data_IF_078615519594
#
_entry.id   IF_078615519594
#
_cell.length_a   1.000
_cell.length_b   1.000
_cell.length_c   1.000
_cell.angle_alpha   90.00
_cell.angle_beta   90.00
_cell.angle_gamma   90.00
#
_symmetry.space_group_name_H-M   'P 1'
#
loop_
_entity.id
_entity.type
_entity.pdbx_description
1 polymer ?
#
# COMPACT_ATOMS: atom_id res chain seq x y z
N UNK A 1 -30.84 73.35 12.66
CA UNK A 1 -30.75 73.59 13.74
C UNK A 1 -32.04 72.31 14.38
N UNK A 2 -31.19 71.10 14.85
CA UNK A 2 -30.63 70.59 15.21
C UNK A 2 -29.20 69.28 15.00
N UNK A 3 -27.90 69.49 15.30
CA UNK A 3 -26.81 68.77 14.80
C UNK A 3 -26.19 68.22 16.23
N UNK A 4 -26.06 66.56 16.40
CA UNK A 4 -25.85 65.83 16.98
C UNK A 4 -24.92 64.76 16.05
N UNK A 5 -23.77 64.51 16.31
CA UNK A 5 -23.02 63.68 15.79
C UNK A 5 -22.40 62.48 17.01
N UNK A 6 -22.56 61.21 16.53
CA UNK A 6 -21.43 60.50 16.46
C UNK A 6 -21.14 59.34 16.16
N UNK A 7 -20.32 59.09 15.20
CA UNK A 7 -18.54 58.42 15.37
C UNK A 7 -18.39 57.27 15.76
N UNK A 8 -18.04 56.52 15.24
CA UNK A 8 -17.63 54.81 14.92
C UNK A 8 -17.30 54.06 13.87
N UNK A 9 -15.98 54.73 13.62
CA UNK A 9 -15.44 53.62 12.80
C UNK A 9 -14.98 52.19 13.37
N UNK A 10 -14.92 51.26 12.53
CA UNK A 10 -14.34 49.89 12.81
C UNK A 10 -13.68 50.08 11.37
N UNK A 11 -12.36 48.66 11.01
CA UNK A 11 -11.86 49.04 9.82
C UNK A 11 -12.37 47.18 9.05
N UNK A 12 -12.36 47.28 8.31
CA UNK A 12 -12.55 45.97 7.44
C UNK A 12 -11.01 45.61 6.81
N UNK A 13 -10.45 45.10 8.17
CA UNK A 13 -9.21 44.14 7.85
C UNK A 13 -9.30 43.17 8.59
N UNK A 14 -9.14 41.29 8.26
CA UNK A 14 -8.84 40.45 8.93
C UNK A 14 -8.71 39.89 7.92
N UNK A 15 -7.03 39.74 7.61
CA UNK A 15 -6.47 38.73 6.58
C UNK A 15 -6.75 37.28 7.23
N UNK A 16 -6.52 36.41 5.83
CA UNK A 16 -6.88 35.02 6.01
C UNK A 16 -4.81 34.52 6.52
N UNK A 17 -5.19 33.97 8.11
CA UNK A 17 -4.08 33.85 8.97
C UNK A 17 -3.61 32.58 7.85
N UNK A 18 -3.02 32.19 6.86
CA UNK A 18 -1.76 31.22 6.53
C UNK A 18 -1.28 30.50 7.84
N UNK A 19 -1.79 29.64 8.20
CA UNK A 19 -1.45 28.53 9.19
C UNK A 19 -0.27 27.87 8.35
N UNK A 20 1.17 27.83 8.60
CA UNK A 20 2.08 27.16 8.14
C UNK A 20 1.88 25.60 8.35
N UNK A 21 1.39 25.29 7.57
CA UNK A 21 1.46 23.34 8.10
C UNK A 21 3.24 22.80 8.61
N UNK A 22 3.16 22.42 9.85
CA UNK A 22 4.30 21.79 10.36
C UNK A 22 4.74 19.99 9.72
N UNK A 23 5.30 19.44 9.01
CA UNK A 23 5.76 18.18 9.21
C UNK A 23 6.26 17.40 9.55
N UNK A 24 6.57 18.26 11.25
CA UNK A 24 7.53 17.40 12.04
C UNK A 24 6.85 16.37 12.74
N UNK A 25 7.65 15.42 12.46
CA UNK A 25 6.87 13.95 13.77
C UNK A 25 6.63 14.52 14.93
N UNK A 26 5.92 14.52 15.27
CA UNK A 26 5.05 14.64 16.52
C UNK A 26 3.51 16.00 16.21
N UNK A 27 3.90 16.45 15.15
CA UNK A 27 2.77 17.38 14.97
C UNK A 27 0.99 16.56 14.08
N UNK A 28 1.28 15.42 14.40
CA UNK A 28 0.03 14.66 14.04
C UNK A 28 -0.94 14.83 15.54
N UNK A 29 -0.74 15.71 16.63
CA UNK A 29 -1.67 16.42 17.21
C UNK A 29 -2.72 17.17 16.67
N UNK A 30 -3.73 17.13 16.26
CA UNK A 30 -4.68 18.02 15.97
C UNK A 30 -4.77 19.39 16.87
N UNK A 31 -3.99 19.94 16.45
CA UNK A 31 -4.18 21.49 17.38
C UNK A 31 -5.56 21.56 18.21
N UNK A 32 -5.49 22.16 19.29
CA UNK A 32 -6.73 22.24 20.26
C UNK A 32 -7.54 23.24 19.70
N UNK A 33 -7.64 24.29 18.67
CA UNK A 33 -8.43 24.85 17.68
C UNK A 33 -8.81 24.21 16.72
N UNK A 34 -7.88 23.53 15.92
CA UNK A 34 -8.44 22.32 15.31
C UNK A 34 -9.50 21.33 15.30
N UNK A 35 -9.20 20.43 16.87
CA UNK A 35 -10.46 19.67 17.36
C UNK A 35 -11.65 20.62 17.94
N UNK A 36 -11.50 21.67 18.25
CA UNK A 36 -12.49 22.61 19.23
C UNK A 36 -13.34 22.97 17.37
N UNK A 37 -12.49 23.30 16.20
CA UNK A 37 -13.47 23.69 15.54
C UNK A 37 -14.21 22.24 14.96
N UNK A 38 -13.63 21.21 14.87
CA UNK A 38 -14.41 19.83 14.41
C UNK A 38 -15.36 19.39 15.14
N UNK A 39 -15.12 19.58 16.80
CA UNK A 39 -16.34 19.33 17.73
C UNK A 39 -17.55 20.45 17.83
N UNK A 40 -16.97 21.68 17.01
CA UNK A 40 -18.32 22.73 17.29
C UNK A 40 -19.03 22.22 15.88
N UNK A 41 -20.33 22.00 16.19
CA UNK A 41 -21.17 22.09 15.08
C UNK A 41 -21.49 23.73 14.43
N UNK A 42 -21.01 24.03 13.22
CA UNK A 42 -20.93 25.37 13.15
C UNK A 42 -22.41 25.67 12.43
N UNK A 43 -22.52 26.93 13.40
CA UNK A 43 -24.12 27.35 13.19
C UNK A 43 -24.28 28.05 12.17
N UNK A 44 -23.36 28.19 10.88
CA UNK A 44 -23.07 28.56 9.86
C UNK A 44 -23.14 27.19 8.93
N UNK A 45 -23.99 26.32 8.15
CA UNK A 45 -24.04 25.53 7.21
C UNK A 45 -24.36 26.14 6.02
N UNK A 46 -23.97 25.20 4.50
CA UNK A 46 -25.01 26.41 3.66
C UNK A 46 -26.64 26.27 3.70
N UNK A 47 -26.36 27.56 3.15
CA UNK A 47 -28.00 27.95 3.60
C UNK A 47 -28.91 27.76 2.37
N UNK A 48 -28.09 27.42 1.11
CA UNK A 48 -29.00 27.04 0.50
C UNK A 48 -29.87 25.85 0.20
N UNK A 49 -31.24 25.69 -0.08
CA UNK A 49 -31.70 24.35 -0.39
C UNK A 49 -31.23 22.95 -1.08
N UNK A 50 -30.34 23.58 -1.93
CA UNK A 50 -29.21 22.89 -2.97
C UNK A 50 -28.28 22.02 -2.79
N UNK A 51 -27.51 22.65 -1.59
CA UNK A 51 -26.27 22.34 -1.11
C UNK A 51 -26.45 20.47 -0.23
N UNK A 52 -25.69 19.71 -1.40
CA UNK A 52 -25.95 18.45 -0.76
C UNK A 52 -25.23 18.09 0.48
N UNK A 53 -25.97 17.93 1.38
CA UNK A 53 -25.14 17.59 2.94
C UNK A 53 -24.68 16.03 3.36
N UNK A 54 -24.22 15.98 2.58
CA UNK A 54 -23.69 14.21 3.24
C UNK A 54 -22.99 13.97 4.33
N UNK A 55 -23.50 13.21 5.45
CA UNK A 55 -22.60 12.87 6.94
C UNK A 55 -23.09 13.77 7.76
N UNK A 56 -24.06 14.57 7.87
CA UNK A 56 -24.63 15.80 8.44
C UNK A 56 -25.78 15.35 8.97
N UNK A 57 -25.79 15.15 10.63
CA UNK A 57 -27.07 15.06 11.48
C UNK A 57 -27.54 16.36 10.70
N UNK A 58 -29.12 16.09 11.63
CA UNK A 58 -30.07 16.74 10.63
C UNK A 58 -29.87 18.01 11.47
N UNK A 59 -29.85 18.13 13.09
CA UNK A 59 -29.81 18.91 13.88
C UNK A 59 -28.68 19.07 14.97
N UNK A 60 -28.13 20.10 15.59
CA UNK A 60 -26.93 19.50 16.75
C UNK A 60 -27.13 18.43 17.71
N UNK A 61 -28.51 18.29 17.90
CA UNK A 61 -28.95 16.83 19.35
C UNK A 61 -28.99 15.76 18.36
N UNK A 62 -29.26 15.72 16.92
CA UNK A 62 -29.33 14.96 16.34
C UNK A 62 -28.37 13.67 16.16
N UNK A 63 -28.66 12.36 16.03
CA UNK A 63 -27.29 11.68 15.55
C UNK A 63 -27.47 11.96 13.77
N UNK A 64 -25.88 11.27 13.54
CA UNK A 64 -26.45 10.84 12.32
C UNK A 64 -27.48 9.28 11.35
N UNK A 65 -28.16 9.73 10.04
CA UNK A 65 -29.04 8.59 9.76
C UNK A 65 -28.74 7.10 9.98
N UNK A 66 -28.94 6.29 10.14
CA UNK A 66 -28.73 4.93 10.49
C UNK A 66 -28.16 4.05 9.11
N UNK A 67 -28.70 4.48 7.99
CA UNK A 67 -28.49 4.35 6.85
C UNK A 67 -26.73 5.10 6.56
N UNK A 68 -26.05 5.55 7.00
CA UNK A 68 -24.72 6.63 6.94
C UNK A 68 -24.07 5.68 8.33
N UNK A 69 -24.79 5.65 9.56
CA UNK A 69 -23.35 5.00 10.63
C UNK A 69 -23.68 3.07 10.36
N UNK A 70 -24.83 2.68 9.49
CA UNK A 70 -24.03 1.61 8.83
C UNK A 70 -23.03 1.65 8.06
N UNK A 71 -23.22 2.41 6.81
CA UNK A 71 -22.02 2.55 5.86
C UNK A 71 -20.83 2.69 6.56
N UNK A 72 -21.01 4.06 7.74
CA UNK A 72 -19.19 3.59 8.40
C UNK A 72 -19.11 2.61 9.47
N UNK A 73 -19.77 1.78 9.69
CA UNK A 73 -19.61 0.49 10.21
C UNK A 73 -19.59 -0.70 9.49
N UNK A 74 -19.19 -0.39 8.24
CA UNK A 74 -19.54 -1.30 7.18
C UNK A 74 -20.41 -2.23 7.05
N UNK A 75 -22.08 -2.11 7.63
CA UNK A 75 -22.80 -3.03 7.51
C UNK A 75 -23.67 -2.54 6.97
N UNK A 76 -23.20 -1.65 5.99
CA UNK A 76 -24.29 -1.68 4.35
C UNK A 76 -24.20 -2.37 3.47
N UNK A 77 -25.04 -3.02 2.82
CA UNK A 77 -25.04 -3.89 1.29
C UNK A 77 -24.06 -3.22 0.17
N UNK A 78 -24.10 -1.92 0.28
CA UNK A 78 -23.00 -1.03 -0.99
C UNK A 78 -21.55 -1.29 -0.08
N UNK A 79 -21.34 -1.65 0.85
CA UNK A 79 -19.68 -1.84 1.19
C UNK A 79 -19.38 -3.44 1.52
N UNK A 80 -20.35 -4.68 0.69
CA UNK A 80 -20.58 -5.71 0.85
C UNK A 80 -18.26 -5.98 0.18
N UNK A 81 -17.81 -6.75 0.18
CA UNK A 81 -16.93 -6.77 -0.33
C UNK A 81 -15.56 -5.46 -0.21
N UNK A 82 -15.73 -4.36 0.46
CA UNK A 82 -14.73 -3.29 0.75
C UNK A 82 -13.71 -3.39 1.58
N UNK A 83 -13.81 -4.53 2.59
CA UNK A 83 -12.49 -4.87 3.50
C UNK A 83 -11.74 -5.81 2.37
N UNK A 84 -12.10 -7.18 1.93
CA UNK A 84 -11.06 -7.74 0.99
C UNK A 84 -10.56 -6.67 -0.17
N UNK A 85 -11.11 -5.74 -1.22
CA UNK A 85 -10.70 -4.86 -1.92
C UNK A 85 -9.78 -3.93 -1.55
N UNK A 86 -9.72 -3.37 -0.09
CA UNK A 86 -8.96 -2.30 0.57
C UNK A 86 -7.65 -3.28 0.86
N UNK A 87 -7.95 -4.59 1.27
CA UNK A 87 -7.02 -5.79 1.90
C UNK A 87 -6.25 -6.05 0.50
N UNK A 88 -6.67 -6.19 -0.59
CA UNK A 88 -5.67 -6.60 -1.67
C UNK A 88 -4.96 -5.47 -2.25
N UNK A 89 -5.54 -4.12 -2.00
CA UNK A 89 -5.27 -2.78 -2.34
C UNK A 89 -3.71 -2.52 -1.39
N UNK A 90 -3.97 -3.25 -0.35
CA UNK A 90 -2.42 -2.77 0.89
C UNK A 90 -1.64 -3.71 0.38
N UNK A 91 -1.75 -4.97 0.24
CA UNK A 91 -1.13 -5.84 -0.26
C UNK A 91 -0.20 -5.60 -1.61
N UNK A 92 -0.79 -4.62 -2.62
CA UNK A 92 -0.31 -3.96 -3.63
C UNK A 92 0.38 -3.15 -3.34
N UNK A 93 0.30 -1.97 -2.86
CA UNK A 93 0.80 -0.87 -2.22
C UNK A 93 1.84 -1.53 -1.37
N UNK A 94 1.55 -2.21 -0.66
CA UNK A 94 3.05 -2.44 0.11
C UNK A 94 4.06 -2.97 -0.60
N UNK A 95 4.09 -4.26 -1.31
CA UNK A 95 4.63 -4.72 -2.05
C UNK A 95 5.39 -3.78 -2.71
N UNK A 96 4.62 -2.95 -3.50
CA UNK A 96 4.98 -2.23 -4.51
C UNK A 96 6.08 -1.13 -3.88
N UNK A 97 5.90 -0.52 -3.01
CA UNK A 97 6.85 0.29 -2.07
C UNK A 97 7.85 -0.82 -1.95
N UNK A 98 7.80 -1.59 -1.55
CA UNK A 98 9.08 -2.49 -1.08
C UNK A 98 9.87 -3.06 -2.01
N UNK A 99 9.55 -3.04 -3.30
CA UNK A 99 9.93 -3.40 -4.71
C UNK A 99 10.79 -2.16 -5.04
N UNK A 100 10.13 -1.01 -4.66
CA UNK A 100 10.68 0.43 -5.27
C UNK A 100 11.87 0.89 -4.45
N UNK A 101 12.30 0.44 -3.13
CA UNK A 101 13.37 0.53 -2.03
C UNK A 101 14.22 -0.31 -2.58
N UNK A 102 13.54 -1.47 -3.02
CA UNK A 102 15.01 -2.36 -3.40
C UNK A 102 15.28 -2.19 -4.57
N UNK A 103 14.89 -1.50 -5.33
CA UNK A 103 15.42 -1.29 -6.75
C UNK A 103 14.72 -2.47 -7.88
N UNK A 104 14.25 -3.62 -7.57
CA UNK A 104 14.17 -4.82 -7.87
C UNK A 104 13.66 -4.64 -9.81
N UNK A 105 13.92 -5.09 -10.43
CA UNK A 105 13.30 -5.24 -12.29
C UNK A 105 11.82 -4.82 -12.10
N UNK A 106 11.40 -4.02 -13.40
CA UNK A 106 9.94 -4.24 -13.35
C UNK A 106 9.47 -6.10 -13.36
N UNK A 107 9.60 -7.09 -14.27
CA UNK A 107 9.22 -8.13 -13.71
C UNK A 107 9.61 -8.68 -12.56
N UNK A 108 10.53 -8.31 -12.18
CA UNK A 108 11.11 -9.40 -10.57
C UNK A 108 9.19 -8.23 -9.85
N UNK A 109 9.47 -7.68 -10.10
CA UNK A 109 8.39 -6.01 -8.98
C UNK A 109 6.60 -6.98 -9.50
N UNK A 110 6.47 -7.28 -11.04
CA UNK A 110 5.03 -7.40 -11.25
C UNK A 110 4.90 -9.12 -10.92
N UNK A 111 5.81 -9.78 -10.85
CA UNK A 111 5.66 -11.81 -10.31
C UNK A 111 5.77 -10.87 -8.75
N UNK A 112 6.16 -10.37 -7.92
CA UNK A 112 5.98 -10.81 -6.46
C UNK A 112 4.44 -9.62 -6.43
N UNK A 113 4.35 -8.84 -7.07
CA UNK A 113 2.68 -8.33 -6.76
C UNK A 113 1.63 -9.30 -7.18
N UNK A 114 2.03 -10.61 -8.43
CA UNK A 114 1.26 -11.20 -8.78
C UNK A 114 0.82 -12.24 -7.61
N UNK A 115 1.79 -12.85 -7.27
CA UNK A 115 1.83 -13.84 -6.02
C UNK A 115 1.40 -12.84 -4.92
N UNK A 116 1.94 -11.83 -4.44
CA UNK A 116 1.05 -11.32 -2.97
C UNK A 116 -0.63 -10.97 -2.83
N UNK A 117 -0.98 -10.54 -4.27
CA UNK A 117 -2.49 -10.46 -4.73
C UNK A 117 -3.36 -11.47 -4.17
N UNK A 118 -2.97 -12.99 -4.76
CA UNK A 118 -3.77 -14.02 -4.93
C UNK A 118 -3.46 -14.65 -3.48
N UNK A 119 -2.27 -14.70 -2.86
CA UNK A 119 -1.42 -15.49 -1.96
C UNK A 119 -1.87 -15.17 -0.49
N UNK A 120 -2.76 -16.57 0.05
CA UNK A 120 -3.50 -16.76 1.53
C UNK A 120 -2.52 -16.23 2.65
N UNK A 121 -2.65 -14.86 3.54
CA UNK A 121 -1.82 -14.60 4.35
C UNK A 121 -2.06 -15.35 5.61
N UNK A 122 -3.62 -15.83 5.86
CA UNK A 122 -3.61 -16.66 6.91
C UNK A 122 -2.95 -18.22 7.28
N UNK A 123 -2.08 -18.96 6.49
CA UNK A 123 -1.37 -20.11 6.01
C UNK A 123 -0.11 -19.52 6.92
N UNK A 124 0.21 -17.95 6.72
CA UNK A 124 1.44 -17.49 7.63
C UNK A 124 1.01 -17.40 9.27
N UNK A 125 0.07 -17.43 9.89
CA UNK A 125 -0.43 -17.35 10.95
C UNK A 125 -0.56 -15.98 11.92
N UNK A 126 0.89 -15.95 13.05
CA UNK A 126 1.14 -14.82 13.60
C UNK A 126 1.94 -14.33 12.97
N UNK A 127 2.46 -14.07 11.98
CA UNK A 127 3.79 -13.60 11.15
C UNK A 127 3.20 -13.45 10.06
N UNK A 128 1.28 -12.97 9.66
CA UNK A 128 1.15 -12.73 8.38
C UNK A 128 0.72 -11.14 8.11
N UNK A 129 1.77 -10.37 8.34
CA UNK A 129 2.28 -8.94 8.50
C UNK A 129 2.21 -8.75 6.99
N UNK A 130 1.24 -8.22 6.48
CA UNK A 130 1.55 -8.07 4.74
C UNK A 130 3.43 -7.40 4.07
N UNK A 131 4.44 -6.50 5.37
CA UNK A 131 4.99 -6.39 5.21
C UNK A 131 6.21 -7.37 5.22
N UNK A 132 6.19 -8.25 5.96
CA UNK A 132 6.87 -9.65 6.42
C UNK A 132 6.82 -10.79 5.04
N UNK A 133 5.69 -10.86 5.02
CA UNK A 133 5.11 -11.74 3.63
C UNK A 133 5.84 -11.40 2.49
N UNK A 134 5.51 -10.03 1.94
CA UNK A 134 6.22 -9.30 0.64
C UNK A 134 7.44 -9.21 0.84
N UNK A 135 8.21 -9.17 2.29
CA UNK A 135 10.10 -9.14 2.08
C UNK A 135 10.28 -10.51 1.79
N UNK A 136 9.62 -11.97 2.10
CA UNK A 136 9.86 -12.97 1.96
C UNK A 136 9.56 -13.32 0.52
N UNK A 137 8.38 -13.10 0.09
CA UNK A 137 7.98 -13.15 -1.40
C UNK A 137 8.76 -12.31 -3.00
N UNK A 138 9.27 -11.19 -2.36
CA UNK A 138 10.48 -10.54 -2.99
C UNK A 138 11.24 -11.59 -3.36
N UNK A 139 11.77 -12.06 -2.10
CA UNK A 139 13.34 -12.59 -2.03
C UNK A 139 12.92 -13.65 -2.27
N UNK A 140 11.80 -14.13 -2.00
CA UNK A 140 11.76 -15.46 -3.33
C UNK A 140 12.13 -15.62 -4.89
N UNK A 141 10.92 -14.75 -5.30
CA UNK A 141 10.82 -14.63 -7.07
C UNK A 141 12.76 -13.89 -7.59
N UNK A 142 13.19 -12.88 -6.50
CA UNK A 142 14.45 -12.46 -6.71
C UNK A 142 15.50 -13.67 -7.07
N UNK A 143 14.88 -14.44 -6.23
CA UNK A 143 16.40 -15.40 -6.02
C UNK A 143 15.93 -16.55 -7.19
N UNK A 144 14.75 -16.79 -6.94
CA UNK A 144 14.30 -18.27 -8.33
C UNK A 144 14.46 -17.16 -9.43
N UNK A 145 14.54 -16.00 -9.97
CA UNK A 145 14.91 -15.64 -11.37
C UNK A 145 15.53 -15.31 -11.51
N UNK A 146 16.94 -15.30 -10.94
CA UNK A 146 18.31 -15.21 -10.30
C UNK A 146 19.15 -16.76 -10.36
N UNK A 147 18.51 -17.84 -10.31
CA UNK A 147 18.65 -19.27 -10.25
C UNK A 147 18.45 -19.20 -12.11
N UNK A 148 17.25 -18.74 -12.04
CA UNK A 148 16.58 -19.46 -13.21
C UNK A 148 17.32 -18.61 -14.96
N UNK A 149 18.04 -17.54 -14.24
CA UNK A 149 18.77 -16.80 -15.49
C UNK A 149 20.16 -17.55 -15.34
N UNK A 150 20.89 -18.26 -14.59
CA UNK A 150 21.98 -19.16 -14.23
C UNK A 150 21.83 -20.51 -14.73
N UNK A 151 20.54 -20.95 -15.18
CA UNK A 151 20.18 -22.79 -14.84
C UNK A 151 20.60 -23.29 -13.79
N UNK A 152 20.55 -22.81 -12.27
CA UNK A 152 20.72 -23.45 -11.68
C UNK A 152 19.43 -24.49 -10.66
N UNK A 153 18.13 -24.30 -11.29
CA UNK A 153 16.68 -24.81 -11.21
C UNK A 153 17.18 -26.29 -12.01
N UNK A 154 17.74 -26.49 -12.94
CA UNK A 154 18.07 -28.20 -13.91
C UNK A 154 19.19 -29.00 -12.93
N UNK A 155 18.74 -30.10 -12.29
CA UNK A 155 19.52 -30.47 -11.73
C UNK A 155 20.06 -31.51 -12.48
N UNK A 156 19.31 -32.02 -13.51
CA UNK A 156 19.96 -33.16 -14.78
C UNK A 156 21.13 -32.34 -15.51
N UNK A 157 21.29 -31.07 -15.72
CA UNK A 157 22.05 -30.01 -16.86
C UNK A 157 23.04 -30.18 -15.60
N UNK A 158 23.06 -29.17 -14.29
CA UNK A 158 24.18 -29.65 -13.03
C UNK A 158 24.19 -30.73 -12.91
N UNK A 159 24.01 -31.79 -13.28
CA UNK A 159 25.04 -32.56 -13.07
C UNK A 159 25.95 -33.33 -13.54
N UNK A 160 25.76 -32.83 -15.07
CA UNK A 160 26.06 -32.96 -16.47
C UNK A 160 27.31 -31.78 -16.20
N UNK A 161 27.63 -30.30 -15.18
CA UNK A 161 28.72 -29.51 -15.60
C UNK A 161 29.98 -29.94 -14.89
N UNK A 162 31.24 -29.58 -15.44
CA UNK A 162 32.52 -29.88 -14.73
C UNK A 162 32.37 -29.10 -13.40
N UNK A 163 33.11 -29.82 -12.28
CA UNK A 163 33.31 -28.89 -11.28
C UNK A 163 33.27 -27.65 -10.93
N UNK A 164 34.64 -26.91 -11.92
CA UNK A 164 34.52 -25.75 -11.95
C UNK A 164 33.74 -24.89 -12.49
N UNK A 165 32.97 -25.38 -13.56
CA UNK A 165 32.01 -24.60 -13.82
C UNK A 165 30.67 -24.09 -12.87
N UNK A 166 30.88 -25.48 -12.26
CA UNK A 166 29.56 -25.11 -11.01
C UNK A 166 30.54 -23.93 -9.64
N UNK A 167 31.37 -23.93 -9.13
CA UNK A 167 31.91 -23.50 -8.99
C UNK A 167 32.19 -22.18 -9.08
N UNK A 168 32.38 -21.38 -10.56
CA UNK A 168 31.85 -20.29 -10.86
C UNK A 168 30.41 -20.08 -11.02
N UNK A 169 29.18 -20.74 -11.38
CA UNK A 169 28.09 -20.18 -11.39
C UNK A 169 27.62 -19.83 -9.72
N UNK A 170 28.44 -20.93 -8.70
CA UNK A 170 27.73 -20.47 -7.72
C UNK A 170 28.34 -18.79 -7.31
N UNK A 171 29.22 -18.51 -7.62
CA UNK A 171 30.45 -17.02 -7.33
C UNK A 171 29.47 -15.96 -7.78
N UNK A 172 28.45 -16.37 -9.22
CA UNK A 172 27.92 -15.39 -10.24
C UNK A 172 26.53 -15.02 -9.57
N UNK A 173 26.24 -16.15 -8.65
CA UNK A 173 24.38 -16.48 -7.97
C UNK A 173 24.83 -15.47 -6.17
N UNK A 174 24.16 -14.12 -6.28
CA UNK A 174 24.21 -13.54 -5.44
C UNK A 174 22.60 -13.27 -4.88
N UNK A 175 22.18 -13.94 -3.77
CA UNK A 175 20.95 -13.93 -2.96
C UNK A 175 20.68 -12.13 -2.84
N UNK A 176 18.94 -11.74 -2.95
CA UNK A 176 18.68 -10.65 -2.89
C UNK A 176 19.16 -10.42 -0.83
N UNK A 177 19.23 -11.73 -0.51
CA UNK A 177 19.62 -11.29 1.54
C UNK A 177 20.82 -10.71 1.16
N UNK A 178 21.92 -10.93 0.62
CA UNK A 178 23.23 -10.03 0.64
C UNK A 178 23.02 -8.37 -0.04
N UNK A 179 22.01 -8.24 -0.09
CA UNK A 179 21.98 -6.24 -0.25
C UNK A 179 21.78 -5.94 0.92
N UNK A 180 22.53 -5.07 1.72
CA UNK A 180 22.22 -4.02 2.78
C UNK A 180 21.11 -3.45 2.96
N UNK A 181 20.35 -3.18 2.14
CA UNK A 181 18.80 -2.60 1.75
C UNK A 181 17.57 -3.37 2.15
N UNK A 182 18.28 -4.39 1.61
CA UNK A 182 17.22 -5.84 2.05
C UNK A 182 17.59 -6.45 3.55
N UNK A 183 18.64 -5.87 4.03
CA UNK A 183 18.66 -6.75 5.24
C UNK A 183 18.13 -5.74 6.57
N UNK A 184 18.41 -4.34 5.84
CA UNK A 184 17.92 -2.71 7.00
C UNK A 184 16.43 -3.19 6.47
N UNK A 185 15.61 -3.58 5.97
CA UNK A 185 14.32 -3.42 5.75
C UNK A 185 13.85 -4.81 6.70
N UNK A 186 14.58 -6.15 5.95
CA UNK A 186 14.30 -7.24 6.93
C UNK A 186 14.05 -6.42 8.14
N UNK A 187 14.79 -6.06 8.94
CA UNK A 187 15.14 -5.86 10.52
C UNK A 187 14.25 -4.58 11.04
N UNK A 188 13.64 -3.53 9.94
CA UNK A 188 12.99 -2.74 10.50
C UNK A 188 11.43 -3.40 10.57
N UNK A 189 11.45 -4.46 9.72
CA UNK A 189 9.96 -5.03 9.92
C UNK A 189 9.58 -6.20 10.62
N UNK A 190 11.34 -6.51 11.86
CA UNK A 190 11.15 -7.36 12.97
C UNK A 190 11.39 -8.84 11.98
N UNK A 191 12.32 -8.87 10.97
CA UNK A 191 12.46 -10.49 10.32
C UNK A 191 13.81 -10.88 10.06
N UNK A 192 13.78 -11.56 11.43
CA UNK A 192 14.94 -12.44 11.22
C UNK A 192 15.17 -13.58 10.79
N UNK A 193 16.80 -13.79 10.21
CA UNK A 193 16.92 -15.00 8.77
C UNK A 193 16.09 -16.33 9.81
N UNK A 194 15.80 -17.05 11.01
CA UNK A 194 15.25 -17.62 11.21
C UNK A 194 13.93 -17.85 10.90
N UNK A 195 13.42 -16.34 11.39
CA UNK A 195 12.13 -16.09 10.26
C UNK A 195 11.55 -16.39 9.06
N UNK A 196 12.53 -15.68 8.32
CA UNK A 196 12.74 -15.27 7.00
C UNK A 196 12.90 -17.06 6.41
N UNK A 197 13.36 -17.96 6.66
CA UNK A 197 13.18 -19.35 6.15
C UNK A 197 12.28 -20.06 6.63
N UNK A 198 11.49 -19.94 7.61
CA UNK A 198 10.44 -21.09 7.95
C UNK A 198 9.60 -20.09 7.15
N UNK A 199 9.08 -18.73 6.96
CA UNK A 199 8.09 -18.07 5.76
C UNK A 199 8.01 -18.56 4.31
N UNK A 200 9.43 -18.71 4.27
CA UNK A 200 10.08 -19.59 2.75
C UNK A 200 9.45 -20.36 2.65
N UNK A 201 9.49 -21.24 3.47
CA UNK A 201 8.48 -22.75 3.21
C UNK A 201 7.09 -22.99 3.49
N UNK A 202 6.92 -22.18 4.06
CA UNK A 202 4.94 -21.81 4.21
C UNK A 202 4.98 -21.12 2.65
N UNK A 203 5.75 -19.66 2.46
CA UNK A 203 5.17 -19.79 1.09
C UNK A 203 5.21 -20.73 -0.31
N UNK A 204 6.28 -21.21 -0.32
CA UNK A 204 6.14 -22.29 -1.11
C UNK A 204 5.14 -23.36 -1.45
N UNK A 205 4.71 -24.23 -0.05
CA UNK A 205 3.94 -24.77 0.14
C UNK A 205 2.74 -24.16 -0.42
N UNK A 206 2.32 -22.62 0.08
CA UNK A 206 1.24 -21.69 -0.39
C UNK A 206 0.88 -21.76 -2.20
N UNK A 207 2.26 -21.50 -2.84
CA UNK A 207 2.57 -21.80 -4.10
C UNK A 207 2.54 -22.61 -5.03
N UNK A 208 3.06 -23.84 -4.36
CA UNK A 208 2.59 -25.05 -4.86
C UNK A 208 0.57 -25.19 -4.63
N UNK A 209 0.11 -25.11 -3.51
CA UNK A 209 -1.06 -25.99 -3.43
C UNK A 209 -2.16 -24.21 -4.22
N UNK A 210 -1.91 -23.02 -4.72
CA UNK A 210 -2.80 -21.96 -5.02
C UNK A 210 -2.06 -22.11 -6.68
N UNK A 211 -1.06 -23.18 -7.28
CA UNK A 211 -0.78 -22.75 -8.55
C UNK A 211 0.29 -21.32 -8.89
N UNK A 212 1.08 -20.62 -7.99
CA UNK A 212 0.99 -19.32 -8.11
C UNK A 212 2.22 -18.87 -8.57
N UNK A 213 3.06 -19.88 -9.11
CA UNK A 213 4.85 -20.13 -9.60
C UNK A 213 4.25 -19.15 -10.98
N UNK A 214 3.41 -19.19 -11.32
CA UNK A 214 3.45 -18.01 -12.70
C UNK A 214 2.69 -17.18 -12.59
N UNK A 215 2.21 -16.75 -11.54
CA UNK A 215 1.44 -15.23 -11.17
C UNK A 215 1.88 -14.15 -11.61
N UNK A 216 1.32 -12.88 -12.65
CA UNK A 216 2.14 -11.98 -12.96
C UNK A 216 0.92 -10.53 -12.91
N UNK A 217 1.01 -9.83 -12.14
CA UNK A 217 -0.11 -8.60 -11.67
C UNK A 217 0.77 -7.63 -13.27
N UNK A 218 -0.63 -7.20 -13.92
CA UNK A 218 -0.70 -6.48 -14.85
C UNK A 218 -0.40 -6.34 -16.03
N UNK A 219 0.37 -7.49 -16.60
CA UNK A 219 0.74 -7.92 -17.67
C UNK A 219 -0.27 -9.41 -18.38
N UNK A 220 -0.43 -8.63 -19.07
CA UNK A 220 -1.50 -9.97 -20.15
C UNK A 220 -0.07 -11.11 -20.88
N UNK A 221 0.60 -11.95 -20.72
CA UNK A 221 1.41 -12.47 -21.74
C UNK A 221 0.45 -13.27 -23.02
N UNK A 222 -0.53 -11.94 -23.55
CA UNK A 222 -1.24 -12.48 -25.17
C UNK A 222 -0.74 -11.01 -25.31
N UNK A 223 -0.25 -9.82 -24.83
CA UNK A 223 -0.55 -8.97 -25.07
C UNK A 223 1.08 -8.24 -25.53
N UNK A 224 1.04 -7.73 -26.91
CA UNK A 224 2.01 -6.78 -27.77
C UNK A 224 2.49 -5.87 -26.66
N UNK A 225 4.08 -5.92 -26.54
CA UNK A 225 4.49 -4.99 -25.75
C UNK A 225 4.73 -3.59 -26.18
N UNK A 226 4.19 -3.10 -27.98
CA UNK A 226 4.54 -2.26 -28.60
C UNK A 226 2.66 -1.50 -28.05
N UNK A 227 1.87 -1.77 -27.78
CA UNK A 227 0.52 -1.56 -27.68
C UNK A 227 0.73 -0.71 -26.43
N UNK A 228 0.02 0.53 -26.49
CA UNK A 228 -0.34 1.84 -25.37
C UNK A 228 -1.24 0.95 -24.21
N UNK A 229 -0.62 1.16 -23.03
CA UNK A 229 -0.90 0.66 -21.66
C UNK A 229 -2.84 1.01 -21.60
N UNK A 230 -3.79 0.72 -21.20
CA UNK A 230 -4.73 0.97 -21.43
C UNK A 230 -5.16 1.74 -20.69
N UNK A 231 -4.49 2.20 -19.51
CA UNK A 231 -4.32 3.71 -18.82
C UNK A 231 -4.07 4.95 -19.52
N UNK A 232 -3.84 5.22 -20.93
CA UNK A 232 -3.42 6.24 -21.31
C UNK A 232 -4.79 6.37 -22.05
N UNK A 233 -5.55 7.07 -20.95
CA UNK A 233 -6.42 7.81 -21.33
C UNK A 233 -6.46 9.04 -22.44
N UNK A 234 -7.41 8.72 -23.28
CA UNK A 234 -7.17 9.61 -24.85
C UNK A 234 -7.11 11.04 -24.12
N UNK A 235 -6.15 12.11 -24.39
CA UNK A 235 -5.89 13.33 -23.81
C UNK A 235 -7.31 13.98 -24.41
N UNK A 236 -7.64 14.47 -23.46
CA UNK A 236 -9.18 15.88 -23.95
C UNK A 236 -8.24 16.89 -23.69
#
# INVERSE_FOLDING_TARGET
>A
MTDTAASGGDPFVDAPDEEEFSNRPGDSALARSAHRRDTTVGRWGPTSPSATQIGRARSPDADVSESLRRLHEERHPATEGHGARQHRLEKLRITHALCNDLGVTPWQRDRALGVMVDLDLTAFGSQRAIEKVALVTIRHVVDDERERYLGLQDQAWLADQPPERLENLYEQFTSITDDPHFEALAEKHGLSITNLNRLRRVLRDQLDEQDLHGAVYGRNPYRDPNLPSADVRPDE
#
